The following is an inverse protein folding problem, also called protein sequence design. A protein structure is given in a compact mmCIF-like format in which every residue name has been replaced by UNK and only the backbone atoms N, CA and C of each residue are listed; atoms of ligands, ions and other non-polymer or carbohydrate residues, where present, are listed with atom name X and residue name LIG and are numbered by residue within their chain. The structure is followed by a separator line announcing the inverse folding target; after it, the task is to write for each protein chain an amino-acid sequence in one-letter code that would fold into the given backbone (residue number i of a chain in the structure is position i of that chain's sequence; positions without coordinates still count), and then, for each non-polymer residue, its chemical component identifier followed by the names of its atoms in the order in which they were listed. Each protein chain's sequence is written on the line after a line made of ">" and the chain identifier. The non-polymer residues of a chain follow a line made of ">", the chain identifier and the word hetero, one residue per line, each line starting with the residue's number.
data_IF_513473466687
#
_entry.id   IF_513473466687
#
_cell.length_a   1.000
_cell.length_b   1.000
_cell.length_c   1.000
_cell.angle_alpha   90.00
_cell.angle_beta   90.00
_cell.angle_gamma   90.00
#
_symmetry.space_group_name_H-M   'P 1'
#
loop_
_entity.id
_entity.type
_entity.pdbx_description
1 polymer ?
#
# COMPACT_ATOMS: atom_id res chain seq x y z
N UNK A 1 -12.61 -6.33 10.20
CA UNK A 1 -11.17 -6.90 10.94
C UNK A 1 -11.11 -6.64 12.12
N UNK A 2 -12.14 -8.10 12.02
CA UNK A 2 -12.65 -8.40 13.16
C UNK A 2 -11.19 -9.07 14.24
N UNK A 3 -10.41 -9.70 14.32
CA UNK A 3 -8.87 -10.00 14.52
C UNK A 3 -7.95 -9.02 15.32
N UNK A 4 -7.82 -8.36 14.10
CA UNK A 4 -6.88 -7.37 14.38
C UNK A 4 -7.51 -6.13 15.71
N UNK A 5 -8.84 -5.90 15.09
CA UNK A 5 -9.28 -4.60 16.20
C UNK A 5 -9.73 -5.12 17.64
N UNK A 6 -9.44 -6.56 17.91
CA UNK A 6 -9.72 -7.06 18.87
C UNK A 6 -7.95 -6.82 19.77
N UNK A 7 -7.04 -6.94 19.06
CA UNK A 7 -5.64 -6.45 19.67
C UNK A 7 -5.64 -5.49 20.38
N UNK A 8 -5.00 -5.46 21.79
CA UNK A 8 -5.23 -4.38 22.38
C UNK A 8 -3.47 -4.01 22.79
N UNK A 9 -3.68 -2.87 22.39
CA UNK A 9 -2.15 -1.98 22.52
C UNK A 9 -2.21 -1.92 24.10
N UNK A 10 -1.04 -2.25 24.54
CA UNK A 10 -0.72 -1.86 26.45
C UNK A 10 -1.34 -0.36 26.40
N UNK A 11 -1.42 0.32 27.66
CA UNK A 11 -1.60 1.19 27.78
C UNK A 11 -0.82 2.69 28.20
N UNK A 12 0.33 1.54 28.29
CA UNK A 12 1.84 2.18 28.41
C UNK A 12 2.83 2.39 26.84
N UNK A 13 1.62 1.93 26.18
CA UNK A 13 2.54 1.89 24.29
C UNK A 13 2.60 3.20 24.12
N UNK A 14 3.94 3.59 23.88
CA UNK A 14 4.20 4.85 22.74
C UNK A 14 4.64 4.23 21.76
N UNK A 15 3.04 4.71 20.47
CA UNK A 15 3.72 4.10 19.02
C UNK A 15 5.13 4.80 18.55
N UNK A 16 5.86 4.21 17.58
CA UNK A 16 6.91 4.81 17.19
C UNK A 16 6.31 6.01 16.12
N UNK A 17 6.95 7.72 16.07
CA UNK A 17 6.32 8.38 15.12
C UNK A 17 6.84 7.81 13.79
N UNK A 18 5.71 7.34 12.91
CA UNK A 18 6.00 7.43 11.50
C UNK A 18 6.01 8.60 10.65
N UNK A 19 6.94 8.58 9.44
CA UNK A 19 6.64 9.17 8.44
C UNK A 19 5.08 8.97 7.79
N UNK A 20 4.38 10.31 7.34
CA UNK A 20 3.65 9.86 6.82
C UNK A 20 3.30 9.33 5.37
N UNK A 21 2.99 8.21 5.11
CA UNK A 21 2.72 8.05 3.69
C UNK A 21 1.22 8.42 3.14
N UNK A 22 1.34 9.28 2.49
CA UNK A 22 -0.12 10.07 1.17
C UNK A 22 -0.24 9.06 -0.20
N UNK A 23 0.70 8.35 -0.25
CA UNK A 23 0.66 7.47 -1.78
C UNK A 23 1.06 7.97 -2.75
N UNK A 24 2.06 9.14 -2.51
CA UNK A 24 3.00 9.15 -3.83
C UNK A 24 4.35 9.12 -3.84
N UNK A 25 4.59 8.99 -2.60
CA UNK A 25 6.21 8.61 -2.16
C UNK A 25 6.45 7.00 -2.99
N UNK A 26 7.85 6.37 -2.62
CA UNK A 26 8.11 4.52 -2.87
C UNK A 26 7.28 3.89 -1.84
N UNK A 27 6.15 3.01 -2.41
CA UNK A 27 5.83 2.15 -1.39
C UNK A 27 6.48 1.27 -0.71
N UNK A 28 7.63 1.03 -1.61
CA UNK A 28 9.07 -0.17 -0.89
C UNK A 28 9.66 0.56 0.10
N UNK A 29 9.73 1.89 -0.27
CA UNK A 29 11.23 2.45 0.90
C UNK A 29 10.17 2.60 2.18
N UNK A 30 8.47 2.99 2.10
CA UNK A 30 7.77 3.50 3.17
C UNK A 30 7.87 2.15 3.60
N UNK A 31 7.63 0.88 3.21
CA UNK A 31 7.33 0.24 3.90
C UNK A 31 8.60 -0.66 4.66
N UNK A 32 9.77 -0.24 3.75
CA UNK A 32 11.44 -0.67 4.59
C UNK A 32 11.65 0.51 6.16
N UNK A 33 11.16 1.57 5.87
CA UNK A 33 11.36 2.65 6.96
C UNK A 33 10.56 2.11 8.12
N UNK A 34 9.14 1.85 8.07
CA UNK A 34 8.68 1.39 8.90
C UNK A 34 8.40 0.29 9.42
N UNK A 35 9.13 -0.40 9.05
CA UNK A 35 9.45 -2.15 9.84
C UNK A 35 11.06 -1.62 10.63
N UNK A 36 11.75 -0.75 9.82
CA UNK A 36 13.17 -0.19 10.61
C UNK A 36 12.83 -0.11 12.17
N UNK A 37 11.84 1.24 12.20
CA UNK A 37 11.23 1.96 13.32
C UNK A 37 10.90 0.44 14.16
N UNK A 38 9.42 -0.19 13.71
CA UNK A 38 8.86 -0.99 14.28
C UNK A 38 10.23 -2.05 14.70
N UNK A 39 10.89 -2.66 14.72
CA UNK A 39 11.88 -3.19 15.03
C UNK A 39 12.97 -2.50 15.89
N UNK A 40 12.73 -1.22 15.90
CA UNK A 40 13.58 -0.71 16.93
C UNK A 40 12.82 -0.64 17.98
N UNK A 41 11.22 -0.15 17.91
CA UNK A 41 10.67 -0.22 19.01
C UNK A 41 10.09 -1.37 19.93
N UNK A 42 10.58 -2.32 19.54
CA UNK A 42 10.14 -3.68 19.97
C UNK A 42 8.84 -3.93 19.55
N UNK A 43 8.42 -3.04 18.56
CA UNK A 43 6.42 -3.84 18.13
C UNK A 43 6.15 -4.83 17.93
N UNK A 44 4.92 -5.75 18.59
CA UNK A 44 4.57 -6.74 18.19
C UNK A 44 4.25 -7.44 16.77
N UNK A 45 4.77 -8.20 16.54
CA UNK A 45 4.21 -8.41 15.16
C UNK A 45 2.62 -8.70 14.79
N UNK A 46 1.80 -8.75 15.91
CA UNK A 46 0.36 -8.74 15.78
C UNK A 46 -0.07 -7.01 15.96
N UNK A 47 0.69 -6.44 16.54
CA UNK A 47 0.51 -4.90 16.30
C UNK A 47 1.18 -4.02 14.52
N UNK A 48 1.59 -4.82 14.13
CA UNK A 48 2.36 -3.77 12.96
C UNK A 48 0.71 -3.07 11.71
N UNK A 49 -0.18 -4.31 11.57
CA UNK A 49 -1.22 -3.48 11.11
C UNK A 49 -1.76 -2.45 11.58
N UNK A 50 -1.86 -2.67 12.79
CA UNK A 50 -2.18 -1.14 13.28
C UNK A 50 -1.59 -0.04 13.65
N UNK A 51 -0.11 0.38 14.21
CA UNK A 51 0.67 0.79 13.30
C UNK A 51 0.87 0.94 12.34
N UNK A 52 0.60 0.62 10.90
CA UNK A 52 0.95 0.86 10.00
C UNK A 52 -0.40 2.04 9.49
N UNK A 53 -1.73 1.85 9.81
CA UNK A 53 -2.65 2.44 9.82
C UNK A 53 -2.21 4.41 10.23
N UNK A 54 -1.71 3.82 11.10
CA UNK A 54 -1.39 5.52 11.83
C UNK A 54 -0.11 6.03 10.78
N UNK A 55 0.71 5.41 10.24
CA UNK A 55 1.66 6.28 9.23
C UNK A 55 1.16 6.82 7.43
N UNK A 56 -0.89 5.90 7.62
CA UNK A 56 -0.96 6.61 6.67
C UNK A 56 -1.93 7.90 6.84
N UNK A 57 -1.75 8.64 5.13
CA UNK A 57 -2.55 10.23 5.53
C UNK A 57 -3.30 10.10 3.86
N UNK A 58 -4.36 11.09 4.17
CA UNK A 58 -4.93 11.38 2.47
C UNK A 58 -5.73 10.22 1.96
N UNK A 59 -5.30 9.97 0.31
CA UNK A 59 -5.55 9.23 -0.72
C UNK A 59 -5.14 7.38 0.17
N UNK A 60 -3.94 7.37 0.70
CA UNK A 60 -3.59 6.37 1.44
C UNK A 60 -4.74 5.87 2.10
N UNK A 61 -4.93 6.92 3.56
CA UNK A 61 -5.85 6.21 4.18
C UNK A 61 -6.97 5.93 4.28
N UNK A 62 -7.87 6.89 2.69
CA UNK A 62 -8.98 6.36 1.90
C UNK A 62 -8.90 5.03 1.18
N UNK A 63 -7.52 4.64 0.44
CA UNK A 63 -7.54 3.69 0.11
C UNK A 63 -7.65 2.25 1.10
N UNK A 64 -7.37 2.73 2.12
CA UNK A 64 -7.28 1.41 3.31
C UNK A 64 -8.46 1.53 3.90
N UNK A 65 -9.50 2.34 4.05
CA UNK A 65 -11.08 2.77 4.57
C UNK A 65 -11.74 1.74 3.85
N UNK A 66 -11.37 2.04 2.10
CA UNK A 66 -12.02 1.23 0.88
C UNK A 66 -12.27 -0.29 1.15
N UNK A 67 -11.10 -0.99 2.10
CA UNK A 67 -10.69 -2.32 1.72
C UNK A 67 -11.90 -2.81 2.18
N UNK A 68 -12.43 -4.16 1.60
CA UNK A 68 -13.14 -5.20 2.31
C UNK A 68 -13.02 -5.56 3.68
N UNK A 69 -13.89 -5.30 3.85
CA UNK A 69 -14.30 -6.31 5.94
C UNK A 69 -13.68 -7.04 6.15
N UNK A 70 -13.11 -7.65 6.95
CA UNK A 70 -12.25 -8.88 7.19
C UNK A 70 -11.44 -9.09 6.55
N UNK A 71 -10.52 -8.59 5.32
CA UNK A 71 -10.28 -8.49 4.10
C UNK A 71 -7.85 -8.85 4.75
N UNK A 72 -8.08 -8.18 5.84
CA UNK A 72 -6.54 -8.31 6.27
C UNK A 72 -7.16 -8.81 7.95
N UNK A 73 -6.26 -10.15 7.81
CA UNK A 73 -5.79 -10.71 9.17
C UNK A 73 -4.58 -11.03 9.66
N UNK A 74 -3.70 -10.33 8.80
CA UNK A 74 -2.08 -10.44 9.04
C UNK A 74 -1.33 -8.93 8.57
N UNK A 75 -0.36 -9.12 9.09
CA UNK A 75 0.56 -8.39 8.71
C UNK A 75 0.82 -8.57 7.09
N UNK A 76 1.06 -9.89 6.65
CA UNK A 76 1.60 -9.70 5.04
C UNK A 76 -0.20 -9.74 4.06
N UNK A 77 -1.10 -9.90 4.73
CA UNK A 77 -2.30 -9.49 3.91
C UNK A 77 -2.60 -8.28 3.59
N UNK A 78 -1.84 -7.23 4.71
CA UNK A 78 -2.06 -5.96 4.55
C UNK A 78 -1.31 -5.33 3.69
N UNK A 79 0.11 -5.70 3.63
CA UNK A 79 1.78 -5.45 2.64
C UNK A 79 0.56 -5.92 1.32
N UNK A 80 0.25 -7.14 1.03
CA UNK A 80 0.06 -7.85 -0.33
C UNK A 80 -0.92 -6.81 -0.82
N UNK A 81 -1.90 -6.30 -0.22
CA UNK A 81 -3.33 -5.44 -0.44
C UNK A 81 -2.36 -3.70 -0.73
N UNK A 82 -1.59 -3.17 0.09
CA UNK A 82 -0.77 -2.14 -0.12
C UNK A 82 -0.22 -2.02 -1.37
N UNK A 83 0.70 -3.28 -1.66
CA UNK A 83 1.48 -3.45 -2.89
C UNK A 83 0.69 -3.66 -3.73
N UNK A 84 -0.29 -3.93 -4.00
CA UNK A 84 -0.82 -4.59 -5.16
C UNK A 84 -1.69 -2.83 -5.63
N UNK A 85 -2.10 -2.09 -4.76
CA UNK A 85 -2.65 -0.60 -4.96
C UNK A 85 -1.72 0.22 -5.50
N UNK A 86 -0.71 0.45 -4.61
CA UNK A 86 0.39 1.55 -4.96
C UNK A 86 1.19 0.96 -6.11
N UNK A 87 1.91 -0.38 -5.99
CA UNK A 87 2.37 -0.96 -6.90
C UNK A 87 2.51 -0.93 -8.25
N UNK A 88 1.21 -1.23 -8.42
CA UNK A 88 0.47 -1.57 -9.82
C UNK A 88 0.07 -0.43 -10.67
N UNK A 89 0.28 0.90 -9.77
CA UNK A 89 -0.23 1.95 -10.63
C UNK A 89 1.03 2.29 -10.80
N UNK A 90 2.41 2.23 -9.96
CA UNK A 90 3.64 2.75 -10.84
C UNK A 90 3.74 2.01 -11.91
N UNK A 91 3.85 -0.22 -11.83
CA UNK A 91 4.03 -0.19 -13.41
C UNK A 91 3.28 0.21 -14.61
N UNK A 92 2.05 0.28 -14.15
CA UNK A 92 1.39 0.95 -15.42
C UNK A 92 1.58 2.34 -15.64
N UNK A 93 1.95 3.06 -14.76
CA UNK A 93 2.64 4.50 -15.12
C UNK A 93 3.92 4.56 -16.27
N UNK A 94 5.00 3.88 -15.46
CA UNK A 94 6.07 3.13 -16.35
C UNK A 94 6.11 2.38 -17.37
N UNK A 95 5.12 1.90 -17.99
CA UNK A 95 4.67 1.07 -18.88
C UNK A 95 4.26 2.16 -20.26
N UNK A 96 2.96 3.45 -19.70
CA UNK A 96 2.87 3.99 -20.14
C UNK A 96 3.59 4.86 -21.06
N UNK A 97 4.38 5.72 -20.07
CA UNK A 97 5.73 6.44 -20.06
C UNK A 97 6.29 5.46 -21.48
N UNK A 98 7.08 4.53 -21.26
CA UNK A 98 7.80 3.90 -22.33
C UNK A 98 6.87 3.46 -23.37
N UNK A 99 5.70 3.04 -23.49
CA UNK A 99 4.86 3.18 -24.62
C UNK A 99 4.63 4.36 -25.10
N UNK A 100 4.50 5.25 -24.68
CA UNK A 100 4.54 6.84 -25.35
C UNK A 100 5.97 7.37 -25.88
N UNK A 101 6.79 6.88 -25.41
CA UNK A 101 8.59 7.06 -25.64
C UNK A 101 8.71 6.00 -27.43
N UNK A 102 8.23 5.11 -27.11
CA UNK A 102 8.19 4.52 -28.31
C UNK A 102 6.96 4.49 -29.60
N UNK A 103 5.78 4.96 -29.25
CA UNK A 103 5.12 5.06 -30.03
C UNK A 103 5.34 6.12 -31.35
N UNK A 104 6.05 6.03 -32.44
CA UNK A 104 6.08 6.92 -33.77
C UNK A 104 4.77 7.79 -33.68
N UNK A 105 4.60 8.44 -34.25
CA UNK A 105 3.04 9.40 -34.25
C UNK A 105 1.86 9.16 -35.34
N UNK A 106 1.91 7.57 -35.81
CA UNK A 106 1.06 7.52 -36.51
C UNK A 106 0.63 5.63 -36.07
N UNK A 107 1.18 5.06 -34.93
CA UNK A 107 0.05 3.74 -34.67
C UNK A 107 -0.95 3.88 -33.60
N UNK A 108 -2.24 3.67 -33.51
CA UNK A 108 -3.06 3.20 -32.62
C UNK A 108 -2.74 2.91 -31.12
N UNK A 109 -3.33 3.32 -30.01
CA UNK A 109 -2.46 2.48 -28.78
C UNK A 109 -2.75 1.46 -28.83
N UNK A 110 -2.11 0.30 -28.67
CA UNK A 110 -2.35 -1.10 -28.67
C UNK A 110 -3.48 -1.14 -27.09
N UNK A 111 -3.15 -0.30 -26.03
CA UNK A 111 -3.67 -0.07 -24.80
C UNK A 111 -5.18 -0.27 -24.43
N UNK A 112 -5.97 0.06 -25.39
CA UNK A 112 -7.40 -0.20 -24.98
C UNK A 112 -7.69 -1.92 -25.08
N UNK A 113 -6.75 -2.49 -25.61
CA UNK A 113 -7.16 -4.00 -25.56
C UNK A 113 -6.52 -4.90 -24.71
N UNK A 114 -5.74 -4.43 -23.89
CA UNK A 114 -4.91 -5.01 -22.58
C UNK A 114 -6.00 -4.76 -21.46
N UNK A 115 -6.27 -3.60 -21.45
CA UNK A 115 -7.50 -3.18 -20.30
C UNK A 115 -8.70 -4.13 -20.64
N UNK A 116 -9.37 -3.88 -21.71
CA UNK A 116 -10.36 -4.89 -22.22
C UNK A 116 -10.22 -6.49 -21.68
N UNK A 117 -9.14 -6.91 -21.74
CA UNK A 117 -8.74 -8.16 -21.70
C UNK A 117 -8.72 -8.45 -19.92
N UNK A 118 -8.05 -7.50 -19.38
CA UNK A 118 -8.09 -7.60 -17.57
C UNK A 118 -9.16 -8.06 -17.36
N UNK A 119 -10.39 -7.11 -17.84
CA UNK A 119 -11.49 -6.98 -17.09
C UNK A 119 -12.25 -8.29 -17.83
N UNK A 120 -12.17 -8.68 -18.69
CA UNK A 120 -13.19 -10.38 -18.95
C UNK A 120 -13.12 -11.36 -18.38
#
# INVERSE_FOLDING_TARGET
>A
MKRIEQLKMLENYQPPTFEEFNGHEDPQQHIAHFMEKCNNAGTDRDLLVKQFVLSLKNAAFDCYIDLEANSINSWDDLQNKFFSRFYSTRLTFSMIELVKQHQGKDEPCLITSIIGEIYR
#
